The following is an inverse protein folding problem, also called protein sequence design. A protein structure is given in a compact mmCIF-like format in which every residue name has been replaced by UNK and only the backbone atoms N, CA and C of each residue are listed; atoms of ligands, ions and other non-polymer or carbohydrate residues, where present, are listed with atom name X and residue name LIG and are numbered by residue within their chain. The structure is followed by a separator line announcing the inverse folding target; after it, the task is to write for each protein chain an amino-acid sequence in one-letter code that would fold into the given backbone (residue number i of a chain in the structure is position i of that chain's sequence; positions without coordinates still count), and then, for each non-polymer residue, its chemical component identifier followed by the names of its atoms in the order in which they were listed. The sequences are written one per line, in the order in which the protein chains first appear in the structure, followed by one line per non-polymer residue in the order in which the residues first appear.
data_IF_051220692476
#
_entry.id   IF_051220692476
#
_cell.length_a   1.000
_cell.length_b   1.000
_cell.length_c   1.000
_cell.angle_alpha   90.00
_cell.angle_beta   90.00
_cell.angle_gamma   90.00
#
_symmetry.space_group_name_H-M   'P 1'
#
loop_
_entity.id
_entity.type
_entity.pdbx_description
1 polymer ?
#
# COMPACT_ATOMS: atom_id res chain seq x y z
N UNK A 1 -27.54 8.31 13.78
CA UNK A 1 -25.90 9.44 13.76
C UNK A 1 -25.77 9.65 12.00
N UNK A 2 -25.11 10.46 12.23
CA UNK A 2 -24.36 11.35 11.40
C UNK A 2 -23.03 11.17 11.13
N UNK A 3 -22.53 10.63 9.46
CA UNK A 3 -21.25 10.24 9.15
C UNK A 3 -20.59 10.88 9.81
N UNK A 4 -20.46 12.14 9.67
CA UNK A 4 -19.60 12.60 10.65
C UNK A 4 -18.98 12.01 11.90
N UNK A 5 -20.01 12.12 12.62
CA UNK A 5 -19.91 11.29 14.17
C UNK A 5 -19.51 9.61 13.92
N UNK A 6 -19.76 9.06 13.53
CA UNK A 6 -19.55 7.63 12.43
C UNK A 6 -17.98 7.63 12.71
N UNK A 7 -17.67 8.19 11.79
CA UNK A 7 -16.04 8.63 11.41
C UNK A 7 -15.45 8.68 12.72
N UNK A 8 -15.57 9.69 13.60
CA UNK A 8 -15.35 10.65 14.75
C UNK A 8 -15.14 9.06 15.73
N UNK A 9 -16.36 8.06 15.68
CA UNK A 9 -15.87 6.96 16.48
C UNK A 9 -15.38 6.10 15.99
N UNK A 10 -15.16 5.85 14.55
CA UNK A 10 -13.98 4.86 14.28
C UNK A 10 -12.69 5.21 14.70
N UNK A 11 -12.25 6.35 14.47
CA UNK A 11 -10.84 7.16 14.83
C UNK A 11 -10.53 6.94 16.43
N UNK A 12 -11.61 6.89 16.81
CA UNK A 12 -11.36 6.97 18.70
C UNK A 12 -11.60 5.50 19.24
N UNK A 13 -11.96 4.45 18.44
CA UNK A 13 -12.05 3.10 18.16
C UNK A 13 -10.81 2.43 17.85
N UNK A 14 -10.15 2.70 16.55
CA UNK A 14 -9.15 2.42 16.32
C UNK A 14 -8.07 3.29 16.85
N UNK A 15 -8.09 4.44 17.23
CA UNK A 15 -7.10 4.63 18.57
C UNK A 15 -6.43 3.71 19.57
N UNK A 16 -7.04 3.22 20.27
CA UNK A 16 -7.36 2.27 21.46
C UNK A 16 -6.16 0.71 20.86
N UNK A 17 -6.18 1.14 19.55
CA UNK A 17 -5.53 -0.47 18.99
C UNK A 17 -3.96 -0.42 18.41
N UNK A 18 -3.31 0.03 18.76
CA UNK A 18 -1.90 0.29 17.89
C UNK A 18 -1.38 -0.84 17.00
N UNK A 19 -1.68 -1.80 17.71
CA UNK A 19 -1.99 -2.81 16.17
C UNK A 19 -2.31 -2.94 15.08
N UNK A 20 -3.30 -1.84 14.90
CA UNK A 20 -3.75 -1.59 13.90
C UNK A 20 -3.15 -0.70 12.93
N UNK A 21 -2.75 0.57 13.53
CA UNK A 21 -1.42 1.68 12.80
C UNK A 21 -0.27 1.74 13.34
N UNK A 22 0.18 1.22 13.89
CA UNK A 22 1.86 1.17 14.61
C UNK A 22 2.44 0.21 14.05
N UNK A 23 3.15 0.70 12.88
CA UNK A 23 4.01 -0.21 11.69
C UNK A 23 5.15 -0.87 12.60
N UNK A 24 5.72 -0.72 14.12
CA UNK A 24 6.78 -0.95 14.85
C UNK A 24 6.32 -1.75 16.22
N UNK A 25 4.65 -1.99 16.14
CA UNK A 25 4.39 -3.12 16.93
C UNK A 25 4.65 -4.83 16.40
N UNK A 26 5.38 -4.93 17.63
CA UNK A 26 5.29 -6.53 17.18
C UNK A 26 4.52 -7.73 16.37
N UNK A 27 3.49 -7.38 16.61
CA UNK A 27 2.14 -8.02 16.09
C UNK A 27 1.34 -7.13 15.32
N UNK A 28 2.28 -6.23 14.96
CA UNK A 28 1.36 -5.18 13.16
C UNK A 28 1.44 -6.39 12.26
N UNK A 29 2.24 -7.21 12.22
CA UNK A 29 2.71 -8.17 11.26
C UNK A 29 1.76 -9.53 11.30
N UNK A 30 0.91 -9.52 12.24
CA UNK A 30 0.12 -10.74 12.26
C UNK A 30 -0.88 -10.84 12.19
N UNK A 31 -1.98 -11.11 11.25
CA UNK A 31 -3.27 -11.12 10.52
C UNK A 31 -3.96 -11.15 11.48
N UNK A 32 -3.95 -12.60 12.04
CA UNK A 32 -4.61 -13.09 13.01
C UNK A 32 -5.29 -11.85 14.45
N UNK A 33 -3.80 -11.32 14.60
CA UNK A 33 -4.18 -10.18 15.61
C UNK A 33 -4.72 -9.09 15.35
N UNK A 34 -4.56 -8.69 14.31
CA UNK A 34 -4.90 -7.59 13.34
C UNK A 34 -6.90 -8.04 13.16
N UNK A 35 -6.84 -9.05 12.81
CA UNK A 35 -8.24 -9.16 12.54
C UNK A 35 -9.32 -9.38 13.35
N UNK A 36 -8.68 -10.14 14.40
CA UNK A 36 -9.31 -9.64 16.10
C UNK A 36 -9.76 -8.55 16.50
N UNK A 37 -8.72 -7.99 16.50
CA UNK A 37 -8.79 -6.11 16.84
C UNK A 37 -10.26 -5.27 15.81
N UNK A 38 -9.90 -5.95 14.52
CA UNK A 38 -11.37 -5.47 13.93
C UNK A 38 -12.22 -5.79 14.19
N UNK A 39 -12.69 -7.18 14.25
CA UNK A 39 -13.40 -8.01 15.29
C UNK A 39 -14.74 -7.53 16.27
N UNK A 40 -13.14 -6.82 17.50
CA UNK A 40 -13.32 -6.25 18.19
C UNK A 40 -14.20 -4.82 18.31
N UNK A 41 -13.39 -3.79 17.27
CA UNK A 41 -14.25 -2.66 16.90
C UNK A 41 -15.42 -2.78 16.11
N UNK A 42 -15.50 -4.12 15.46
CA UNK A 42 -17.17 -4.34 14.86
C UNK A 42 -17.66 -5.15 15.64
N UNK A 43 -17.93 -5.03 16.79
CA UNK A 43 -18.98 -5.58 17.91
C UNK A 43 -18.95 -4.13 18.77
N UNK A 44 -18.23 -3.44 18.87
CA UNK A 44 -18.45 -2.32 19.83
C UNK A 44 -18.95 -1.60 18.83
N UNK A 45 -19.21 -1.00 17.57
CA UNK A 45 -20.08 -0.25 16.73
C UNK A 45 -21.05 -0.99 16.18
N UNK A 46 -21.24 -2.06 15.82
CA UNK A 46 -22.31 -2.98 15.46
C UNK A 46 -21.99 -2.76 13.87
N UNK A 47 -20.98 -3.05 13.67
CA UNK A 47 -20.82 -2.58 12.01
C UNK A 47 -19.84 -4.01 11.40
N UNK A 48 -19.77 -4.46 10.44
CA UNK A 48 -18.82 -5.65 9.94
C UNK A 48 -17.70 -4.60 9.74
N UNK A 49 -16.77 -5.94 9.86
CA UNK A 49 -15.22 -5.52 10.19
C UNK A 49 -14.55 -4.67 8.80
N UNK A 50 -15.24 -5.39 7.57
CA UNK A 50 -14.38 -5.33 5.97
C UNK A 50 -15.43 -3.30 5.97
N UNK A 51 -16.44 -3.05 6.55
CA UNK A 51 -17.24 -2.39 6.16
C UNK A 51 -16.13 -0.90 7.03
N UNK A 52 -15.63 -1.36 8.28
CA UNK A 52 -14.72 -0.21 8.65
C UNK A 52 -13.59 0.01 8.39
N UNK A 53 -12.91 -1.45 8.09
CA UNK A 53 -11.86 -1.56 7.26
C UNK A 53 -11.28 -0.51 5.93
N UNK A 54 -12.20 -0.33 5.81
CA UNK A 54 -12.88 0.31 4.22
C UNK A 54 -12.74 1.67 4.90
N UNK A 55 -14.08 2.15 5.92
CA UNK A 55 -13.96 3.68 5.89
C UNK A 55 -12.53 4.02 6.10
N UNK A 56 -11.84 3.71 7.64
CA UNK A 56 -10.47 3.69 7.84
C UNK A 56 -9.52 3.98 6.87
N UNK A 57 -9.59 2.93 5.50
CA UNK A 57 -8.32 3.45 4.76
C UNK A 57 -8.94 4.77 4.06
N UNK A 58 -10.33 4.91 3.82
CA UNK A 58 -10.86 5.85 3.20
C UNK A 58 -10.07 7.75 4.06
N UNK A 59 -9.84 7.52 5.49
CA UNK A 59 -9.89 8.27 6.23
C UNK A 59 -8.53 8.46 6.26
N UNK A 60 -7.26 7.39 6.54
CA UNK A 60 -6.24 7.45 6.13
C UNK A 60 -5.90 7.87 4.98
N UNK A 61 -6.18 7.70 3.41
CA UNK A 61 -5.90 8.45 2.71
C UNK A 61 -6.29 10.19 2.93
N UNK A 62 -7.30 10.52 3.00
CA UNK A 62 -7.78 11.70 2.88
C UNK A 62 -6.63 12.52 4.06
N UNK A 63 -6.13 11.84 4.85
CA UNK A 63 -5.06 12.04 6.12
C UNK A 63 -3.82 12.24 4.85
N UNK A 64 -3.59 11.47 4.28
CA UNK A 64 -2.34 11.19 3.60
C UNK A 64 -2.18 12.77 1.99
N UNK A 65 -3.56 12.82 1.80
CA UNK A 65 -3.56 13.75 1.08
C UNK A 65 -3.69 15.23 1.63
N UNK A 66 -4.22 15.49 2.56
CA UNK A 66 -4.02 16.65 3.48
C UNK A 66 -2.73 17.09 3.64
N UNK A 67 -1.89 16.06 4.18
CA UNK A 67 -0.58 16.67 4.24
C UNK A 67 0.35 16.39 3.24
N UNK A 68 -0.13 15.97 2.13
CA UNK A 68 0.51 16.33 0.53
C UNK A 68 0.24 18.27 0.51
N UNK A 69 -0.56 18.10 0.82
CA UNK A 69 -1.49 19.80 0.30
C UNK A 69 -0.58 20.76 0.92
N UNK A 70 -0.37 20.41 2.81
CA UNK A 70 0.50 21.15 3.54
C UNK A 70 1.57 21.44 2.77
N UNK A 71 2.41 20.20 2.64
CA UNK A 71 3.61 20.16 2.42
C UNK A 71 4.21 20.60 1.42
N UNK A 72 3.08 20.51 0.14
CA UNK A 72 3.40 21.82 -1.05
C UNK A 72 3.15 22.90 -0.89
N UNK A 73 3.10 23.38 0.13
CA UNK A 73 2.57 24.94 0.76
C UNK A 73 1.38 25.36 -0.33
N UNK A 74 0.39 24.52 -0.54
CA UNK A 74 -0.65 24.64 -1.26
C UNK A 74 -1.16 25.40 -0.78
N UNK A 75 -1.55 26.74 -1.10
CA UNK A 75 -2.61 27.96 -1.23
C UNK A 75 -3.55 28.13 -1.47
N UNK A 76 -5.01 27.76 -1.10
CA UNK A 76 -5.97 28.24 -2.06
C UNK A 76 -5.56 29.52 -3.22
N UNK A 77 -6.62 29.25 -3.97
CA UNK A 77 -7.30 30.67 -5.46
C UNK A 77 -6.99 32.10 -4.69
N UNK A 78 -7.05 31.74 -3.48
CA UNK A 78 -7.31 33.41 -2.80
C UNK A 78 -5.35 33.47 -2.05
N UNK A 79 -4.79 32.70 -1.74
CA UNK A 79 -3.52 33.11 -1.63
C UNK A 79 -3.74 32.44 0.15
N UNK A 80 -4.91 31.83 0.60
CA UNK A 80 -4.70 31.36 2.28
C UNK A 80 -4.13 29.97 1.78
N UNK A 81 -3.17 29.86 3.50
CA UNK A 81 -2.57 28.57 3.89
C UNK A 81 -3.70 27.48 3.75
N UNK A 82 -3.37 25.93 3.30
CA UNK A 82 -4.65 24.82 2.96
C UNK A 82 -4.99 24.58 4.63
N UNK A 83 -6.37 24.79 4.57
CA UNK A 83 -7.08 24.58 5.79
C UNK A 83 -6.61 23.15 6.28
N UNK A 84 -6.25 23.11 7.93
CA UNK A 84 -6.09 21.66 8.25
C UNK A 84 -7.33 21.01 7.85
N UNK A 85 -7.13 19.56 7.66
CA UNK A 85 -8.53 18.94 7.74
C UNK A 85 -8.90 18.43 8.43
N UNK A 86 -10.60 18.20 8.56
CA UNK A 86 -11.52 18.14 9.55
C UNK A 86 -10.49 16.83 10.80
N UNK A 87 -10.35 15.88 10.64
CA UNK A 87 -9.79 14.99 11.34
C UNK A 87 -8.56 14.98 11.38
N UNK A 88 -7.98 15.30 11.11
CA UNK A 88 -6.31 15.44 10.73
C UNK A 88 -5.74 15.68 12.92
N UNK A 89 -5.93 16.38 13.64
CA UNK A 89 -6.38 16.33 14.85
C UNK A 89 -6.25 15.14 15.83
N UNK A 90 -7.37 14.47 15.29
CA UNK A 90 -8.04 13.40 15.88
C UNK A 90 -7.10 12.04 15.27
N UNK A 91 -6.51 12.05 13.96
CA UNK A 91 -5.57 10.95 13.63
C UNK A 91 -4.16 11.26 13.80
N UNK A 92 -4.37 12.13 14.63
CA UNK A 92 -2.52 12.38 14.65
C UNK A 92 -1.66 11.40 15.38
N UNK A 93 -2.48 10.37 15.93
CA UNK A 93 -1.76 9.54 16.67
C UNK A 93 -0.96 8.63 15.83
N UNK A 94 -1.87 8.79 14.67
CA UNK A 94 -1.39 7.99 13.27
C UNK A 94 0.37 8.27 12.66
N UNK A 95 -0.08 9.42 12.67
CA UNK A 95 1.47 10.87 11.79
C UNK A 95 3.08 9.81 12.37
N UNK A 96 3.07 9.69 13.77
CA UNK A 96 4.63 9.19 13.73
C UNK A 96 4.87 7.83 13.04
N UNK A 97 3.76 6.65 12.92
CA UNK A 97 3.98 5.46 11.98
C UNK A 97 3.30 5.46 10.78
N UNK A 98 3.13 6.33 10.40
CA UNK A 98 2.69 6.41 8.48
C UNK A 98 4.00 6.79 8.01
N UNK A 99 4.53 5.72 7.65
CA UNK A 99 6.06 5.30 6.75
C UNK A 99 5.71 6.55 5.82
N UNK A 100 6.20 7.81 5.76
CA UNK A 100 6.57 8.71 4.74
C UNK A 100 7.46 8.18 4.01
N UNK A 101 7.30 7.21 3.18
CA UNK A 101 8.93 6.34 2.24
C UNK A 101 9.48 7.75 1.69
N UNK A 102 10.14 8.09 2.52
CA UNK A 102 11.67 9.04 2.46
C UNK A 102 12.34 8.16 1.23
N UNK A 103 12.43 7.58 0.09
CA UNK A 103 13.12 6.82 -0.85
C UNK A 103 14.51 7.42 -0.62
N UNK A 104 15.27 6.39 0.17
CA UNK A 104 16.21 6.49 0.61
C UNK A 104 16.99 5.89 -0.52
N UNK A 105 17.70 7.18 -1.75
CA UNK A 105 18.55 7.32 -2.75
C UNK A 105 19.51 5.86 -1.90
N UNK A 106 19.69 4.78 -2.04
CA UNK A 106 20.76 3.54 -2.22
C UNK A 106 21.79 4.66 -2.88
N UNK A 107 22.66 5.41 -2.09
CA UNK A 107 24.02 5.71 -2.47
C UNK A 107 24.60 4.59 -3.52
N UNK A 108 24.48 4.10 -4.54
CA UNK A 108 25.57 3.07 -5.14
C UNK A 108 26.72 3.20 -5.23
N UNK A 109 27.78 2.27 -4.20
CA UNK A 109 28.77 3.01 -4.30
C UNK A 109 29.37 1.56 -5.14
N UNK A 110 30.16 2.33 -6.42
CA UNK A 110 30.67 1.67 -7.38
C UNK A 110 31.20 0.65 -7.15
N UNK A 111 30.91 -0.90 -8.08
CA UNK A 111 32.04 -1.29 -8.65
C UNK A 111 31.94 -1.13 -10.20
N UNK A 112 33.05 -0.39 -10.67
CA UNK A 112 33.26 -0.11 -12.07
C UNK A 112 33.69 -1.55 -13.37
N UNK A 113 32.76 -1.00 -14.53
CA UNK A 113 33.59 -1.57 -16.05
C UNK A 113 32.30 -1.69 -16.77
N UNK A 114 32.44 -1.42 -17.61
CA UNK A 114 33.00 -0.29 -18.24
C UNK A 114 32.22 0.55 -20.01
N UNK A 115 33.03 1.35 -20.49
CA UNK A 115 32.41 2.49 -21.36
C UNK A 115 31.20 2.12 -22.63
N UNK A 116 30.55 2.48 -23.30
CA UNK A 116 30.82 3.54 -24.38
C UNK A 116 29.43 4.81 -24.42
N UNK A 117 29.64 5.58 -24.66
CA UNK A 117 28.58 6.66 -24.81
C UNK A 117 27.29 6.46 -25.78
N UNK A 118 26.43 7.24 -25.24
CA UNK A 118 26.43 9.24 -25.33
C UNK A 118 24.63 9.31 -25.05
N UNK A 119 24.36 10.67 -24.31
CA UNK A 119 23.23 10.64 -23.78
C UNK A 119 22.06 11.36 -25.02
N UNK A 120 20.60 11.16 -24.43
CA UNK A 120 19.68 12.05 -24.83
C UNK A 120 18.42 12.15 -23.99
N UNK A 121 18.22 13.42 -23.45
CA UNK A 121 16.73 13.27 -22.87
C UNK A 121 15.39 12.82 -23.87
N UNK A 122 14.91 12.09 -23.24
CA UNK A 122 13.23 11.50 -23.58
C UNK A 122 12.70 11.45 -22.80
N UNK A 123 11.74 12.39 -21.43
CA UNK A 123 10.45 11.73 -20.74
C UNK A 123 10.41 10.89 -19.93
N UNK A 124 10.90 10.86 -18.49
CA UNK A 124 10.50 9.88 -17.97
C UNK A 124 9.23 10.60 -17.03
N UNK A 125 7.88 10.55 -17.66
CA UNK A 125 6.87 10.51 -17.68
C UNK A 125 6.29 10.10 -16.40
N UNK A 126 6.10 11.47 -15.40
CA UNK A 126 5.45 10.81 -13.95
C UNK A 126 5.06 9.77 -13.95
N UNK A 127 5.27 8.88 -12.90
CA UNK A 127 4.54 8.30 -12.20
C UNK A 127 3.03 8.38 -11.46
N UNK A 128 2.32 9.22 -12.09
CA UNK A 128 1.38 9.62 -11.73
C UNK A 128 0.44 8.63 -10.81
N UNK A 129 0.14 8.74 -9.52
CA UNK A 129 -0.30 7.91 -8.86
C UNK A 129 -1.66 7.62 -9.22
N UNK A 130 -1.96 6.95 -9.85
CA UNK A 130 -3.46 5.85 -10.82
C UNK A 130 -4.31 5.44 -9.50
N UNK A 131 -5.40 6.09 -9.41
CA UNK A 131 -6.57 5.76 -8.43
C UNK A 131 -6.91 4.28 -8.47
N UNK A 132 -6.59 3.64 -9.40
CA UNK A 132 -6.37 1.83 -9.89
C UNK A 132 -5.48 1.14 -9.42
N UNK A 133 -5.45 1.64 -7.70
CA UNK A 133 -4.34 0.80 -6.95
C UNK A 133 -4.99 -0.28 -6.14
N UNK A 134 -6.38 -0.82 -6.65
CA UNK A 134 -7.31 -1.70 -5.93
C UNK A 134 -6.98 -3.53 -6.44
N UNK A 135 -6.12 -3.54 -7.04
CA UNK A 135 -5.92 -4.44 -7.62
C UNK A 135 -4.45 -5.14 -7.05
N UNK A 136 -3.74 -4.20 -6.85
CA UNK A 136 -2.03 -4.33 -6.40
C UNK A 136 -2.70 -4.90 -4.51
N UNK A 137 -3.48 -4.09 -3.97
CA UNK A 137 -3.71 -4.57 -2.54
C UNK A 137 -4.49 -5.63 -2.47
N UNK A 138 -5.76 -5.87 -3.34
CA UNK A 138 -6.52 -7.53 -3.35
C UNK A 138 -5.15 -8.51 -3.41
N UNK A 139 -4.22 -8.48 -4.20
CA UNK A 139 -3.05 -9.07 -4.57
C UNK A 139 -2.05 -9.55 -3.45
N UNK A 140 -1.67 -7.99 -2.84
CA UNK A 140 -1.12 -8.07 -1.59
C UNK A 140 -2.14 -8.61 -0.38
N UNK A 141 -3.17 -8.67 -0.05
CA UNK A 141 -3.66 -9.28 0.62
C UNK A 141 -3.87 -10.60 0.27
N UNK A 142 -4.39 -10.99 -0.98
CA UNK A 142 -4.50 -12.36 -1.21
C UNK A 142 -2.70 -13.17 -0.89
N UNK A 143 -1.70 -12.65 -0.80
CA UNK A 143 -0.42 -13.47 -0.72
C UNK A 143 -0.17 -13.31 0.47
N UNK A 144 -0.55 -11.96 1.19
CA UNK A 144 -0.48 -12.44 3.00
C UNK A 144 -1.69 -12.88 3.70
N UNK A 145 -2.56 -13.48 3.09
CA UNK A 145 -3.30 -14.28 3.68
C UNK A 145 -2.67 -15.80 3.12
N UNK A 146 -2.06 -15.94 1.90
CA UNK A 146 -1.67 -17.07 1.46
C UNK A 146 -0.23 -17.59 2.48
N UNK A 147 0.38 -16.46 2.60
CA UNK A 147 2.10 -16.90 3.63
C UNK A 147 1.23 -17.33 4.85
N UNK A 148 0.42 -16.39 5.71
CA UNK A 148 -0.41 -17.05 7.13
C UNK A 148 -0.78 -18.49 7.22
N UNK A 149 -1.82 -18.78 6.13
CA UNK A 149 -2.27 -20.74 5.89
C UNK A 149 -0.60 -21.30 5.89
N UNK A 150 0.17 -20.87 5.40
CA UNK A 150 1.48 -21.37 5.05
C UNK A 150 2.80 -21.30 5.93
N UNK A 151 2.09 -20.50 6.91
CA UNK A 151 3.37 -20.75 8.46
C UNK A 151 2.29 -21.26 9.37
N UNK A 152 1.25 -21.74 9.41
CA UNK A 152 0.86 -22.54 10.31
C UNK A 152 1.08 -23.81 9.81
N UNK A 153 1.99 -24.60 8.68
CA UNK A 153 2.63 -25.60 8.29
C UNK A 153 3.72 -26.52 8.37
N UNK A 154 4.32 -27.74 8.80
CA UNK A 154 5.89 -27.81 9.24
C UNK A 154 6.38 -27.69 8.32
N UNK A 155 7.90 -27.22 8.55
CA UNK A 155 8.68 -26.18 7.38
C UNK A 155 9.26 -27.39 6.36
N UNK A 156 8.82 -28.72 6.20
CA UNK A 156 9.08 -29.05 5.06
C UNK A 156 7.75 -28.77 4.03
N UNK A 157 6.47 -28.69 4.32
CA UNK A 157 5.37 -28.11 3.65
C UNK A 157 5.96 -26.45 3.06
N UNK A 158 5.88 -25.93 3.89
CA UNK A 158 6.02 -24.29 3.79
C UNK A 158 7.16 -24.70 2.59
N UNK A 159 8.55 -25.11 2.63
CA UNK A 159 9.33 -25.19 1.36
C UNK A 159 8.41 -26.01 0.35
N UNK A 160 7.64 -26.75 0.43
CA UNK A 160 7.22 -27.27 -1.05
C UNK A 160 6.23 -26.20 -1.22
N UNK A 161 5.68 -25.81 -0.56
CA UNK A 161 4.54 -24.89 -0.91
C UNK A 161 5.48 -23.34 -1.90
N UNK A 162 6.71 -23.10 -1.06
CA UNK A 162 7.41 -22.13 -1.70
C UNK A 162 8.24 -22.50 -2.96
N UNK A 163 8.15 -23.48 -3.07
CA UNK A 163 8.97 -23.73 -4.69
C UNK A 163 8.15 -24.12 -5.58
N UNK A 164 6.68 -24.67 -5.44
CA UNK A 164 5.19 -24.64 -6.07
C UNK A 164 5.18 -23.16 -6.75
N UNK A 165 5.32 -22.29 -5.69
CA UNK A 165 4.62 -20.43 -6.15
C UNK A 165 6.08 -20.20 -7.06
N UNK A 166 7.25 -20.21 -6.66
CA UNK A 166 8.19 -19.73 -7.56
C UNK A 166 8.22 -20.26 -8.75
N UNK A 167 7.70 -21.75 -8.98
CA UNK A 167 7.75 -22.36 -10.21
C UNK A 167 6.79 -22.03 -11.10
N UNK A 168 5.55 -21.71 -10.45
CA UNK A 168 4.76 -21.03 -11.68
C UNK A 168 4.83 -19.34 -11.81
N UNK A 169 5.63 -19.22 -10.99
CA UNK A 169 5.60 -17.68 -11.15
C UNK A 169 6.55 -17.40 -12.47
N UNK A 170 7.71 -18.24 -12.43
CA UNK A 170 8.84 -18.65 -13.55
C UNK A 170 7.92 -18.75 -14.75
N UNK A 171 7.06 -19.87 -14.83
CA UNK A 171 6.03 -20.08 -16.71
C UNK A 171 5.47 -19.03 -16.71
N UNK A 172 4.53 -18.10 -16.00
CA UNK A 172 4.20 -16.94 -15.88
C UNK A 172 4.50 -15.68 -16.54
N UNK A 173 5.81 -15.88 -16.09
CA UNK A 173 6.80 -14.82 -16.27
C UNK A 173 7.63 -15.00 -18.13
N UNK A 174 7.65 -15.91 -18.51
CA UNK A 174 8.02 -16.55 -19.40
C UNK A 174 6.95 -16.41 -20.79
N UNK A 175 5.63 -17.05 -20.49
CA UNK A 175 4.20 -16.84 -21.06
C UNK A 175 4.39 -15.28 -21.50
N UNK A 176 4.46 -14.55 -20.25
CA UNK A 176 4.53 -13.21 -20.82
C UNK A 176 5.29 -12.51 -21.43
N UNK A 177 6.85 -12.96 -21.26
CA UNK A 177 7.82 -12.51 -21.92
C UNK A 177 7.26 -13.00 -23.74
N UNK A 178 7.19 -14.44 -23.64
CA UNK A 178 6.60 -14.59 -25.12
C UNK A 178 5.45 -14.14 -25.70
N UNK A 179 4.11 -13.32 -24.79
CA UNK A 179 3.11 -12.94 -25.50
C UNK A 179 3.47 -11.70 -25.91
N UNK A 180 4.18 -10.63 -25.31
CA UNK A 180 4.89 -9.34 -25.38
C UNK A 180 5.70 -8.89 -26.70
N UNK A 181 6.74 -10.49 -26.88
CA UNK A 181 7.71 -10.41 -28.22
C UNK A 181 6.67 -10.83 -29.25
N UNK A 182 5.70 -11.64 -29.36
CA UNK A 182 4.47 -11.88 -30.61
C UNK A 182 3.28 -11.23 -31.00
N UNK A 183 2.68 -10.25 -29.72
CA UNK A 183 2.43 -8.37 -30.49
C UNK A 183 3.01 -7.68 -30.64
N UNK A 184 4.42 -7.31 -30.06
CA UNK A 184 5.39 -6.33 -30.84
C UNK A 184 5.92 -6.93 -32.53
N UNK A 185 5.85 -8.77 -32.90
CA UNK A 185 5.98 -8.47 -34.08
C UNK A 185 4.71 -8.80 -35.09
N UNK A 186 3.57 -8.59 -34.56
CA UNK A 186 2.22 -8.31 -35.71
C UNK A 186 1.98 -6.54 -35.23
N UNK A 187 2.38 -5.66 -34.42
CA UNK A 187 2.55 -4.70 -35.30
C UNK A 187 3.80 -4.20 -36.30
N UNK A 188 4.44 -4.91 -36.18
CA UNK A 188 5.74 -4.27 -37.25
C UNK A 188 5.08 -5.00 -38.32
N UNK A 189 4.20 -5.94 -38.10
CA UNK A 189 3.55 -6.65 -39.89
C UNK A 189 2.89 -5.84 -40.52
N UNK A 190 1.83 -5.04 -39.83
CA UNK A 190 1.31 -4.39 -39.95
C UNK A 190 1.40 -2.38 -40.61
N UNK A 191 2.57 -2.46 -40.61
CA UNK A 191 3.38 -1.24 -40.86
C UNK A 191 4.01 -1.70 -42.61
#
# INVERSE_FOLDING_TARGET
MSVREYREKIIDEVKKYPVLYDTRHENHRDIDVRDRCWGEISDRLGVESEVLKREWKILRDSLRQSLKKISKGATTKAGVPCKKWRFQSRMAFVLPYMTVRRNQRHVRQDIKIDETEVPSDQDVESEVWDPGNEHQESLDLFFASVCQSTRRLPKKYQNQIKRQVLDVLMKVEEQFEADTVETKMDLYKNC
#
